data_IF_426361814314
#
_entry.id   IF_426361814314
#
_cell.length_a   1.000
_cell.length_b   1.000
_cell.length_c   1.000
_cell.angle_alpha   90.00
_cell.angle_beta   90.00
_cell.angle_gamma   90.00
#
_symmetry.space_group_name_H-M   'P 1'
#
loop_
_entity.id
_entity.type
_entity.pdbx_description
1 polymer ?
#
# COMPACT_ATOMS: atom_id res chain seq x y z
N UNK A 1 -14.30 -31.65 -22.38
CA UNK A 1 -12.78 -31.34 -22.25
C UNK A 1 -12.27 -31.85 -21.12
N UNK A 2 -12.49 -32.77 -20.30
CA UNK A 2 -12.05 -33.56 -19.11
C UNK A 2 -10.91 -32.73 -18.11
N UNK A 3 -10.48 -31.69 -17.91
CA UNK A 3 -10.39 -30.72 -16.87
C UNK A 3 -11.08 -31.09 -15.70
N UNK A 4 -10.17 -31.11 -14.35
CA UNK A 4 -10.73 -31.23 -13.18
C UNK A 4 -10.07 -29.66 -12.49
N UNK A 5 -9.35 -28.88 -13.31
CA UNK A 5 -8.91 -27.98 -12.82
C UNK A 5 -8.98 -26.96 -13.67
N UNK A 6 -9.58 -25.28 -14.04
CA UNK A 6 -10.14 -24.13 -14.21
C UNK A 6 -9.22 -23.14 -13.70
N UNK A 7 -8.52 -22.18 -14.52
CA UNK A 7 -7.92 -21.11 -13.85
C UNK A 7 -9.24 -19.94 -14.51
N UNK A 8 -9.29 -18.82 -13.40
CA UNK A 8 -10.44 -17.55 -14.43
C UNK A 8 -9.97 -16.63 -14.39
N UNK A 9 -9.27 -15.86 -15.60
CA UNK A 9 -8.60 -14.78 -15.67
C UNK A 9 -9.77 -13.51 -16.01
N UNK A 10 -9.28 -12.32 -16.59
CA UNK A 10 -9.94 -11.07 -16.34
C UNK A 10 -11.10 -10.38 -15.38
N UNK A 11 -10.56 -11.30 -14.10
CA UNK A 11 -11.45 -11.03 -12.95
C UNK A 11 -10.76 -9.46 -12.05
N UNK A 12 -9.96 -9.21 -12.61
CA UNK A 12 -9.44 -8.33 -11.53
C UNK A 12 -10.05 -6.53 -11.48
N UNK A 13 -10.39 -6.27 -12.70
CA UNK A 13 -10.93 -5.22 -12.78
C UNK A 13 -11.95 -4.96 -12.40
N UNK A 14 -13.09 -6.16 -12.21
CA UNK A 14 -14.27 -6.11 -11.97
C UNK A 14 -15.39 -6.37 -10.57
N UNK A 15 -16.13 -5.35 -9.66
CA UNK A 15 -16.31 -4.90 -8.82
C UNK A 15 -16.73 -6.69 -8.17
N UNK A 16 -16.99 -6.76 -6.81
CA UNK A 16 -17.20 -7.72 -6.17
C UNK A 16 -18.36 -8.53 -6.44
N UNK A 17 -19.39 -7.83 -7.14
CA UNK A 17 -20.36 -8.21 -7.48
C UNK A 17 -21.00 -9.18 -8.88
N UNK A 18 -20.23 -8.56 -9.34
CA UNK A 18 -19.46 -8.82 -11.07
C UNK A 18 -18.53 -10.65 -11.08
N UNK A 19 -17.77 -10.43 -10.03
CA UNK A 19 -17.13 -11.52 -9.93
C UNK A 19 -18.18 -12.75 -9.21
N UNK A 20 -19.08 -12.42 -8.09
CA UNK A 20 -19.82 -13.13 -7.88
C UNK A 20 -20.84 -13.58 -8.51
N UNK A 21 -20.99 -13.32 -9.74
CA UNK A 21 -22.22 -13.36 -10.52
C UNK A 21 -21.46 -14.83 -11.76
N UNK A 22 -19.97 -14.36 -11.80
CA UNK A 22 -18.96 -15.17 -12.94
C UNK A 22 -19.02 -17.01 -12.19
N UNK A 23 -18.69 -16.60 -10.81
CA UNK A 23 -18.83 -17.56 -9.89
C UNK A 23 -19.36 -18.45 -10.11
N UNK A 24 -20.76 -17.67 -9.82
CA UNK A 24 -22.12 -18.76 -9.37
C UNK A 24 -22.30 -19.61 -10.91
N UNK A 25 -21.89 -18.74 -11.71
CA UNK A 25 -22.47 -18.99 -13.44
C UNK A 25 -21.71 -20.31 -13.80
N UNK A 26 -20.09 -19.97 -13.40
CA UNK A 26 -19.33 -20.72 -13.57
C UNK A 26 -19.38 -22.12 -12.82
N UNK A 27 -20.24 -21.92 -11.24
CA UNK A 27 -20.12 -23.26 -10.49
C UNK A 27 -21.26 -23.93 -11.02
N UNK A 28 -22.39 -23.20 -11.39
CA UNK A 28 -23.81 -24.07 -12.31
C UNK A 28 -23.50 -25.03 -13.35
N UNK A 29 -22.41 -24.18 -14.28
CA UNK A 29 -22.07 -25.08 -15.30
C UNK A 29 -21.25 -26.21 -15.51
N UNK A 30 -20.12 -26.00 -14.10
CA UNK A 30 -19.45 -27.11 -13.84
C UNK A 30 -19.74 -28.13 -13.25
N UNK A 31 -21.05 -28.38 -12.93
CA UNK A 31 -22.01 -29.38 -11.73
C UNK A 31 -20.92 -29.42 -10.16
N UNK A 32 -20.31 -28.29 -10.01
CA UNK A 32 -20.08 -28.28 -8.97
C UNK A 32 -18.33 -29.01 -9.08
N UNK A 33 -18.21 -29.75 -9.93
CA UNK A 33 -16.96 -30.76 -10.01
C UNK A 33 -15.48 -30.30 -10.55
N UNK A 34 -15.72 -29.12 -10.81
CA UNK A 34 -14.17 -28.89 -10.88
C UNK A 34 -13.54 -27.69 -9.88
N UNK A 35 -12.51 -27.83 -9.68
CA UNK A 35 -11.54 -26.85 -9.50
C UNK A 35 -10.81 -25.38 -9.79
N UNK A 36 -11.12 -24.59 -9.18
CA UNK A 36 -10.56 -22.76 -9.55
C UNK A 36 -9.77 -22.69 -8.66
N UNK A 37 -8.96 -21.77 -9.78
CA UNK A 37 -8.07 -20.96 -9.45
C UNK A 37 -8.41 -19.51 -9.65
N UNK A 38 -8.09 -18.33 -8.57
CA UNK A 38 -8.63 -16.76 -9.58
C UNK A 38 -7.15 -16.28 -9.72
N UNK A 39 -7.47 -15.88 -10.85
CA UNK A 39 -5.51 -15.08 -11.07
C UNK A 39 -5.95 -13.55 -11.03
N UNK A 40 -4.99 -12.96 -10.16
CA UNK A 40 -5.31 -11.48 -9.47
C UNK A 40 -5.84 -11.28 -8.51
N UNK A 41 -6.64 -11.91 -8.10
CA UNK A 41 -8.14 -11.63 -6.86
C UNK A 41 -7.57 -12.67 -6.07
N UNK A 42 -7.71 -11.40 -4.98
CA UNK A 42 -7.76 -10.88 -3.56
C UNK A 42 -8.23 -10.66 -2.68
N UNK A 43 -9.83 -10.93 -2.38
CA UNK A 43 -10.52 -9.93 -1.87
C UNK A 43 -11.36 -10.35 -0.42
N UNK A 44 -11.39 -9.89 0.77
CA UNK A 44 -11.62 -10.56 1.69
C UNK A 44 -13.25 -10.78 2.06
N UNK A 45 -13.68 -10.41 1.43
CA UNK A 45 -15.09 -10.06 1.06
C UNK A 45 -15.52 -10.90 0.27
N UNK A 46 -14.80 -11.67 -0.27
CA UNK A 46 -15.41 -12.84 -1.93
C UNK A 46 -14.94 -14.20 -1.00
N UNK A 47 -14.13 -14.36 0.27
CA UNK A 47 -13.59 -15.49 0.66
C UNK A 47 -14.48 -16.91 0.73
N UNK A 48 -15.68 -16.38 1.80
CA UNK A 48 -16.85 -17.21 1.49
C UNK A 48 -17.16 -17.85 0.29
N UNK A 49 -17.36 -16.77 -0.30
CA UNK A 49 -18.19 -17.29 -1.39
C UNK A 49 -16.86 -17.58 -2.74
N UNK A 50 -15.53 -17.78 -2.63
CA UNK A 50 -14.69 -18.02 -3.42
C UNK A 50 -14.51 -19.19 -3.14
N UNK A 51 -14.80 -20.09 -1.66
CA UNK A 51 -14.68 -21.42 -1.08
C UNK A 51 -16.21 -22.54 -1.78
N UNK A 52 -17.20 -21.60 -1.70
CA UNK A 52 -18.63 -21.80 -1.67
C UNK A 52 -18.69 -22.62 -3.60
N UNK A 53 -18.12 -21.64 -4.31
CA UNK A 53 -17.89 -21.66 -5.60
C UNK A 53 -16.69 -23.11 -5.73
N UNK A 54 -16.37 -24.02 -5.23
CA UNK A 54 -14.73 -24.43 -5.48
C UNK A 54 -13.71 -23.95 -5.79
N UNK A 55 -13.22 -22.32 -5.55
CA UNK A 55 -12.17 -21.97 -5.56
C UNK A 55 -10.84 -22.56 -4.58
N UNK A 56 -9.87 -23.21 -5.14
CA UNK A 56 -8.63 -23.79 -4.60
C UNK A 56 -7.63 -23.53 -4.43
N UNK A 57 -7.42 -22.15 -5.45
CA UNK A 57 -6.44 -21.16 -5.18
C UNK A 57 -6.53 -19.85 -5.87
N UNK A 58 -5.46 -18.66 -5.51
CA UNK A 58 -5.43 -17.65 -6.20
C UNK A 58 -4.28 -16.85 -5.53
N UNK A 59 -3.87 -16.14 -6.44
CA UNK A 59 -3.39 -15.03 -6.58
C UNK A 59 -3.14 -13.73 -6.31
N UNK A 60 -2.46 -12.46 -5.86
CA UNK A 60 -2.41 -11.43 -6.38
C UNK A 60 -1.25 -11.01 -5.93
N UNK A 61 -0.83 -9.90 -6.73
CA UNK A 61 0.14 -9.02 -6.49
C UNK A 61 -0.43 -7.30 -6.09
N UNK A 62 -1.63 -6.97 -5.57
CA UNK A 62 -2.42 -5.94 -5.39
C UNK A 62 -1.58 -5.44 -4.12
N UNK A 63 -1.32 -6.47 -2.85
CA UNK A 63 -0.81 -5.77 -1.49
C UNK A 63 0.41 -4.92 -2.16
N UNK A 64 1.35 -5.42 -3.07
CA UNK A 64 2.71 -4.93 -3.50
C UNK A 64 2.51 -3.97 -3.81
N UNK A 65 1.78 -4.09 -5.42
CA UNK A 65 1.21 -2.48 -5.90
C UNK A 65 0.90 -1.75 -5.59
N UNK A 66 -0.15 -1.75 -4.43
CA UNK A 66 -0.80 -0.57 -3.84
C UNK A 66 0.05 0.28 -3.07
N UNK A 67 1.12 -0.75 -2.43
CA UNK A 67 2.29 0.03 -1.69
C UNK A 67 3.22 1.50 -2.18
N UNK A 68 3.45 0.59 -4.15
CA UNK A 68 4.13 1.72 -4.76
C UNK A 68 3.32 2.57 -5.75
N UNK A 69 1.91 1.87 -5.78
CA UNK A 69 1.28 3.28 -7.21
C UNK A 69 -0.22 4.09 -6.01
N UNK A 70 -0.75 3.67 -5.22
CA UNK A 70 -1.92 4.24 -4.16
C UNK A 70 -1.55 5.40 -3.86
N UNK A 71 -2.02 6.59 -4.22
CA UNK A 71 -1.45 7.93 -3.39
C UNK A 71 -2.06 7.97 -2.08
N UNK A 72 -2.48 6.97 -1.26
CA UNK A 72 -3.33 7.30 -0.12
C UNK A 72 -4.19 6.41 0.89
N UNK A 73 -3.69 4.91 0.18
CA UNK A 73 -3.94 3.82 0.55
C UNK A 73 -3.06 2.39 0.21
N UNK A 74 -1.97 2.79 0.98
CA UNK A 74 -1.10 1.99 0.55
C UNK A 74 0.47 1.56 1.97
N UNK A 75 -0.05 2.03 3.01
CA UNK A 75 0.51 0.97 4.52
C UNK A 75 -0.97 0.31 5.04
N UNK A 76 -0.88 -1.05 4.85
CA UNK A 76 -2.06 -1.77 5.23
C UNK A 76 -1.89 -1.67 6.83
N UNK A 77 -2.82 -1.89 7.78
CA UNK A 77 -3.25 -1.47 9.39
C UNK A 77 -4.23 -2.85 9.47
N UNK A 78 -5.07 -3.09 10.60
CA UNK A 78 -5.92 -3.39 11.35
C UNK A 78 -7.09 -2.62 11.52
N UNK A 79 -6.53 -1.05 10.97
CA UNK A 79 -7.12 -0.28 11.84
C UNK A 79 -8.99 -0.21 11.25
N UNK A 80 -10.31 0.21 12.00
CA UNK A 80 -11.00 0.17 11.41
C UNK A 80 -11.41 1.41 10.24
N UNK A 81 -10.82 2.87 10.68
CA UNK A 81 -10.82 3.36 9.50
C UNK A 81 -9.90 3.01 8.60
N UNK A 82 -9.55 2.23 7.95
CA UNK A 82 -8.84 1.69 6.76
C UNK A 82 -7.53 1.91 6.27
N UNK A 83 -6.84 1.51 5.55
CA UNK A 83 -5.23 1.73 5.65
C UNK A 83 -4.56 3.07 5.59
N UNK A 84 -3.21 3.38 6.11
CA UNK A 84 -2.55 4.64 6.07
C UNK A 84 -2.15 5.28 4.64
N UNK A 85 -1.82 6.33 4.84
CA UNK A 85 -1.16 6.92 3.97
C UNK A 85 0.29 6.97 4.21
N UNK A 86 1.55 6.60 3.53
CA UNK A 86 2.99 6.66 3.64
C UNK A 86 3.44 7.92 2.98
N UNK A 87 4.19 8.55 3.86
CA UNK A 87 4.83 10.12 4.23
C UNK A 87 5.50 10.27 2.73
N UNK A 88 5.51 11.23 1.82
CA UNK A 88 6.45 11.28 0.97
C UNK A 88 7.39 12.39 1.16
N UNK A 89 8.19 11.83 0.66
CA UNK A 89 9.95 12.63 0.38
C UNK A 89 10.44 12.14 -0.88
N UNK A 90 10.48 13.29 -1.77
CA UNK A 90 11.00 12.74 -3.30
C UNK A 90 12.68 13.00 -3.43
N UNK A 91 12.88 12.30 -3.72
CA UNK A 91 14.22 12.23 -4.08
C UNK A 91 14.81 13.63 -4.48
N UNK A 92 16.23 14.74 -4.59
CA UNK A 92 15.86 15.42 -4.82
C UNK A 92 16.54 15.57 -6.33
N UNK A 93 17.41 14.73 -6.54
CA UNK A 93 17.84 14.05 -7.86
C UNK A 93 17.26 12.96 -8.41
N UNK A 94 16.23 13.20 -8.45
CA UNK A 94 15.25 12.04 -9.77
C UNK A 94 13.99 12.62 -9.59
N UNK A 95 13.32 12.34 -10.66
CA UNK A 95 11.23 12.95 -10.38
C UNK A 95 11.43 14.33 -10.55
N UNK A 96 9.96 14.61 -10.30
CA UNK A 96 10.30 15.71 -10.28
C UNK A 96 10.77 17.25 -9.54
N UNK A 97 11.15 16.90 -8.81
CA UNK A 97 12.82 17.48 -8.49
C UNK A 97 14.15 18.31 -9.49
N UNK A 98 14.12 16.61 -9.64
CA UNK A 98 15.52 17.01 -10.85
C UNK A 98 14.70 17.69 -11.75
N UNK A 99 13.42 17.24 -12.71
CA UNK A 99 12.58 18.36 -13.79
C UNK A 99 12.97 19.69 -13.74
N UNK A 100 12.25 20.39 -11.89
CA UNK A 100 12.58 21.60 -11.77
C UNK A 100 13.53 22.31 -11.77
N UNK A 101 14.61 21.53 -10.98
CA UNK A 101 16.39 21.66 -10.73
C UNK A 101 16.43 22.22 -12.73
N UNK A 102 16.31 20.85 -13.54
CA UNK A 102 16.86 21.45 -15.14
C UNK A 102 15.80 22.24 -15.52
N UNK A 103 14.75 22.46 -15.14
CA UNK A 103 14.14 23.66 -15.59
C UNK A 103 14.26 25.42 -15.07
N UNK A 104 15.01 25.41 -14.16
CA UNK A 104 15.30 26.15 -13.42
C UNK A 104 14.91 26.85 -12.43
N UNK A 105 13.71 26.01 -12.09
CA UNK A 105 12.24 26.48 -10.98
C UNK A 105 13.01 26.40 -9.69
N UNK A 106 13.74 25.75 -9.42
CA UNK A 106 14.11 24.97 -7.87
C UNK A 106 15.77 24.97 -8.11
N UNK A 107 16.27 25.62 -7.16
CA UNK A 107 17.73 25.51 -6.57
C UNK A 107 18.36 24.09 -6.45
N UNK A 108 19.00 23.76 -6.57
CA UNK A 108 19.76 21.67 -6.58
C UNK A 108 20.01 22.30 -5.21
N UNK A 109 21.00 22.90 -4.70
CA UNK A 109 21.58 22.71 -3.39
C UNK A 109 20.30 22.55 -2.22
N UNK A 110 19.27 24.02 -2.59
CA UNK A 110 18.28 23.96 -1.41
C UNK A 110 17.23 22.87 -1.10
N UNK A 111 17.00 22.28 -2.23
CA UNK A 111 16.50 20.46 -2.50
C UNK A 111 17.09 19.41 -2.03
N UNK A 112 18.32 19.82 -2.17
CA UNK A 112 18.73 18.37 -1.73
C UNK A 112 19.11 18.69 0.33
N UNK A 113 19.22 20.03 0.28
CA UNK A 113 19.34 20.46 2.24
C UNK A 113 17.87 19.97 2.47
N UNK A 114 16.96 20.58 2.12
CA UNK A 114 15.40 20.23 2.21
C UNK A 114 14.45 19.10 2.14
N UNK A 115 15.15 18.07 1.48
CA UNK A 115 15.02 16.65 1.40
C UNK A 115 15.90 15.95 2.70
N UNK A 116 17.31 16.85 2.90
CA UNK A 116 18.01 15.99 4.19
C UNK A 116 17.29 16.11 5.37
N UNK A 117 16.57 17.66 5.68
CA UNK A 117 16.23 17.98 6.90
C UNK A 117 14.92 17.31 6.83
N UNK A 118 14.25 16.98 5.74
CA UNK A 118 12.79 16.34 5.90
C UNK A 118 12.92 14.75 6.44
N UNK A 119 13.95 13.69 5.86
CA UNK A 119 14.71 12.84 6.72
C UNK A 119 15.24 12.86 7.62
N UNK A 120 15.54 13.87 8.31
CA UNK A 120 16.27 13.84 9.42
C UNK A 120 15.28 14.07 10.66
N UNK A 121 14.35 14.75 10.41
CA UNK A 121 13.09 14.90 11.06
C UNK A 121 12.29 14.29 11.37
N UNK A 122 11.86 13.53 10.39
CA UNK A 122 11.18 11.87 10.35
C UNK A 122 12.02 10.97 11.29
N UNK A 123 13.31 10.99 11.31
CA UNK A 123 13.94 9.81 12.33
C UNK A 123 13.82 10.22 13.37
N UNK A 124 13.88 11.86 13.82
CA UNK A 124 13.65 12.31 15.42
C UNK A 124 12.17 12.38 15.58
N UNK A 125 11.53 12.55 14.97
CA UNK A 125 9.99 12.13 15.39
C UNK A 125 10.05 10.80 15.42
N UNK A 126 10.56 9.55 14.90
CA UNK A 126 10.49 8.08 15.20
C UNK A 126 10.99 7.79 16.54
N UNK A 127 12.67 8.44 16.82
CA UNK A 127 13.31 8.57 17.92
C UNK A 127 12.15 9.54 19.02
N UNK A 128 11.79 10.19 19.05
CA UNK A 128 10.43 10.72 19.92
C UNK A 128 11.55 12.25 20.47
N UNK A 129 12.44 12.48 19.26
CA UNK A 129 13.10 13.70 19.78
C UNK A 129 12.42 14.94 19.13
N UNK A 130 11.26 14.74 18.09
CA UNK A 130 10.84 15.53 17.48
C UNK A 130 9.27 15.58 17.77
N UNK A 131 8.94 17.30 17.98
CA UNK A 131 7.10 16.81 17.99
C UNK A 131 6.63 16.70 16.92
N UNK A 132 4.99 16.23 16.70
CA UNK A 132 4.51 16.30 15.27
C UNK A 132 4.56 17.53 14.35
N UNK A 133 3.63 18.54 15.14
CA UNK A 133 3.76 20.18 14.82
C UNK A 133 5.45 20.45 13.63
N UNK A 134 6.24 20.33 14.57
CA UNK A 134 7.77 20.57 13.66
C UNK A 134 7.93 19.35 12.65
N UNK A 135 7.85 18.44 12.78
CA UNK A 135 7.82 17.23 11.45
C UNK A 135 7.16 18.22 10.47
N UNK A 136 5.97 18.20 10.56
CA UNK A 136 4.46 18.98 9.49
C UNK A 136 4.78 19.71 8.70
N UNK A 137 5.62 21.08 9.41
CA UNK A 137 6.12 21.91 8.76
C UNK A 137 7.33 21.92 7.80
N UNK A 138 8.39 21.11 8.72
CA UNK A 138 9.46 20.67 7.90
C UNK A 138 8.91 19.66 6.62
N UNK A 139 8.68 19.11 6.59
CA UNK A 139 7.46 18.22 5.29
C UNK A 139 7.28 19.02 4.66
N UNK A 140 6.17 19.96 4.68
CA UNK A 140 5.24 21.22 3.99
C UNK A 140 6.72 22.50 3.56
N UNK A 141 7.22 22.47 4.26
CA UNK A 141 8.68 23.51 3.66
C UNK A 141 9.31 22.73 2.12
N UNK A 142 9.57 21.31 2.79
CA UNK A 142 9.86 20.46 1.29
C UNK A 142 9.01 20.40 0.41
N UNK A 143 7.69 19.97 0.61
CA UNK A 143 6.73 20.05 -0.63
C UNK A 143 6.11 20.73 -1.13
N UNK A 144 6.69 22.33 -0.47
CA UNK A 144 5.98 23.80 -1.12
C UNK A 144 7.00 24.15 -2.18
N UNK A 145 8.36 24.01 -1.84
CA UNK A 145 9.25 24.08 -2.86
C UNK A 145 9.05 22.81 -4.28
N UNK A 146 8.48 21.91 -4.59
CA UNK A 146 8.30 21.73 -5.36
C UNK A 146 7.24 22.24 -6.30
N UNK A 147 6.08 22.88 -5.24
CA UNK A 147 5.18 23.50 -6.30
C UNK A 147 3.55 22.57 -6.04
N UNK A 148 2.77 23.60 -7.15
CA UNK A 148 1.61 23.26 -7.78
C UNK A 148 2.08 22.41 -8.90
N UNK A 149 3.03 21.81 -9.27
CA UNK A 149 3.20 21.40 -10.40
C UNK A 149 3.24 20.16 -10.61
N UNK A 150 2.70 19.36 -9.23
CA UNK A 150 2.49 17.84 -8.94
C UNK A 150 1.40 17.32 -9.73
N UNK A 151 0.86 16.53 -10.37
CA UNK A 151 -0.20 15.89 -10.88
C UNK A 151 -1.18 15.61 -9.60
N UNK A 152 -1.17 15.24 -7.99
CA UNK A 152 -1.86 15.62 -7.32
C UNK A 152 -1.00 16.47 -6.12
N UNK A 153 -2.18 16.52 -5.08
CA UNK A 153 -2.27 17.26 -4.36
C UNK A 153 -1.57 16.03 -3.00
N UNK A 154 -0.74 16.83 -2.11
CA UNK A 154 -0.27 15.94 -1.45
C UNK A 154 -1.42 15.74 -0.27
N UNK A 155 -1.79 14.61 -0.11
CA UNK A 155 -2.82 14.79 1.19
C UNK A 155 -2.47 14.36 2.58
N UNK A 156 -2.40 15.46 2.83
CA UNK A 156 -1.55 16.15 4.66
C UNK A 156 -2.87 15.86 5.46
N UNK A 157 -3.72 15.86 5.57
CA UNK A 157 -4.75 15.46 6.13
C UNK A 157 -4.40 14.06 6.89
N UNK A 158 -4.38 12.97 5.43
CA UNK A 158 -3.63 11.31 5.76
C UNK A 158 -2.52 11.19 6.06
N UNK A 159 -1.53 12.37 6.03
CA UNK A 159 -0.03 11.41 6.22
C UNK A 159 -0.35 12.25 8.03
N UNK A 160 -0.61 13.13 8.20
CA UNK A 160 -0.83 14.06 9.60
C UNK A 160 -1.69 12.42 10.33
N UNK A 161 -2.47 11.68 9.90
CA UNK A 161 -3.22 10.78 10.87
C UNK A 161 -2.08 9.47 10.87
N UNK A 162 -1.59 9.52 9.68
CA UNK A 162 -0.34 8.22 9.99
C UNK A 162 0.66 8.78 10.93
N UNK A 163 1.14 9.72 11.16
CA UNK A 163 2.34 10.59 12.09
C UNK A 163 1.59 10.71 13.29
N UNK A 164 0.12 10.63 13.51
CA UNK A 164 -0.05 10.88 14.58
C UNK A 164 -0.51 9.14 15.25
N UNK A 165 -1.30 8.74 14.38
CA UNK A 165 -1.33 7.28 14.91
C UNK A 165 0.17 6.15 15.15
N UNK A 166 0.70 7.15 14.62
CA UNK A 166 2.18 5.83 14.62
C UNK A 166 2.36 4.24 13.73
N UNK A 167 1.40 4.01 13.28
CA UNK A 167 0.83 2.56 13.13
C UNK A 167 2.33 1.89 12.74
N UNK A 168 3.60 1.96 12.63
CA UNK A 168 4.46 1.24 12.51
C UNK A 168 5.10 0.86 13.69
N UNK A 169 4.65 1.79 14.78
CA UNK A 169 5.22 1.96 15.77
C UNK A 169 4.64 0.57 17.05
N UNK A 170 3.26 0.65 16.74
CA UNK A 170 2.90 -0.75 16.95
C UNK A 170 2.55 -2.19 16.22
N UNK A 171 2.99 -2.18 15.03
CA UNK A 171 2.78 -3.37 13.98
C UNK A 171 4.19 -4.43 14.55
N UNK A 172 3.15 -5.53 14.72
CA UNK A 172 4.32 -6.43 15.40
C UNK A 172 4.40 -7.32 14.05
N UNK A 173 4.67 -6.71 12.76
CA UNK A 173 5.40 -7.66 11.44
C UNK A 173 7.11 -7.27 11.34
N UNK A 174 7.51 -8.17 11.03
CA UNK A 174 9.08 -8.51 10.98
C UNK A 174 9.46 -6.66 10.06
N UNK A 175 8.82 -6.46 9.46
CA UNK A 175 9.21 -5.39 8.25
C UNK A 175 9.30 -4.05 9.32
N UNK A 176 8.13 -3.88 10.07
CA UNK A 176 8.23 -2.47 10.87
C UNK A 176 9.06 -2.39 11.97
N UNK A 177 8.93 -4.04 12.73
CA UNK A 177 10.05 -3.95 13.66
C UNK A 177 11.73 -3.65 13.60
N UNK A 178 11.64 -3.75 12.37
CA UNK A 178 13.47 -3.92 12.16
C UNK A 178 13.38 -2.35 11.38
N UNK A 179 12.70 -1.72 10.33
CA UNK A 179 12.77 -0.37 10.11
C UNK A 179 12.06 0.47 10.27
N UNK A 180 11.34 0.67 11.31
CA UNK A 180 10.52 1.55 12.10
C UNK A 180 10.06 2.51 11.22
N UNK A 181 9.92 3.60 11.21
CA UNK A 181 9.04 4.49 10.39
C UNK A 181 9.72 4.85 9.04
N UNK A 182 10.72 3.99 8.87
CA UNK A 182 11.79 4.20 7.27
C UNK A 182 10.21 3.03 6.35
N UNK A 183 9.83 2.03 7.17
CA UNK A 183 8.43 1.29 6.42
C UNK A 183 7.19 2.53 5.48
N UNK A 184 7.18 3.71 6.51
CA UNK A 184 6.16 4.33 5.84
C UNK A 184 6.60 5.88 4.90
N UNK A 185 7.93 5.38 4.16
CA UNK A 185 8.41 6.39 3.47
C UNK A 185 8.28 6.27 2.65
N UNK A 186 7.39 7.17 1.45
CA UNK A 186 7.09 6.86 -0.04
C UNK A 186 8.38 7.59 -0.50
N UNK A 187 9.68 6.42 -1.14
CA UNK A 187 10.56 6.99 -1.92
C UNK A 187 11.65 5.49 -2.13
N UNK A 188 12.01 5.68 -3.59
CA UNK A 188 12.82 4.66 -4.39
C UNK A 188 12.02 3.56 -4.10
N UNK A 189 12.43 2.55 -4.89
CA UNK A 189 12.08 0.90 -5.10
C UNK A 189 12.12 0.09 -3.89
N UNK A 190 13.31 0.24 -3.42
CA UNK A 190 13.31 -0.74 -2.48
C UNK A 190 12.33 -0.10 -0.77
N UNK A 191 12.00 0.85 -0.77
CA UNK A 191 11.42 1.30 0.63
C UNK A 191 10.03 0.93 -0.06
N UNK A 192 9.53 1.18 -0.99
CA UNK A 192 8.29 0.31 -1.95
C UNK A 192 7.91 -0.71 -1.16
N UNK A 193 9.44 -1.50 -1.97
CA UNK A 193 8.79 -2.97 -1.78
C UNK A 193 9.01 -3.50 0.02
N UNK A 194 9.68 -2.99 0.74
CA UNK A 194 9.65 -3.22 2.27
C UNK A 194 8.05 -2.83 2.43
N UNK A 195 7.43 -1.87 2.22
CA UNK A 195 6.25 -1.90 2.86
C UNK A 195 5.25 -2.39 1.87
N UNK A 196 5.58 -2.92 0.55
CA UNK A 196 5.06 -4.22 -0.02
C UNK A 196 4.87 -5.48 1.00
N UNK A 197 5.83 -5.78 1.29
CA UNK A 197 6.42 -7.06 2.02
C UNK A 197 5.40 -7.16 3.74
N UNK A 198 4.84 -5.68 4.25
CA UNK A 198 4.27 -5.83 5.37
C UNK A 198 2.78 -5.56 4.83
N UNK A 199 2.93 -5.49 3.58
CA UNK A 199 1.00 -5.35 3.45
C UNK A 199 0.75 -6.74 3.21
N UNK A 200 1.82 -7.93 2.87
CA UNK A 200 1.50 -9.17 2.41
C UNK A 200 1.65 -9.45 3.73
N UNK A 201 2.06 -9.35 5.09
CA UNK A 201 2.27 -9.51 5.63
C UNK A 201 0.59 -9.73 6.33
N UNK A 202 0.16 -8.28 6.22
CA UNK A 202 -1.31 -8.26 6.49
C UNK A 202 -2.30 -8.96 5.91
N UNK A 203 -1.81 -9.20 4.47
CA UNK A 203 -2.87 -9.88 3.41
C UNK A 203 -2.72 -11.98 4.62
N UNK A 204 -1.81 -12.03 4.15
CA UNK A 204 -1.22 -13.25 4.73
C UNK A 204 -2.12 -13.49 6.22
N UNK A 205 -2.24 -12.61 6.98
CA UNK A 205 -2.74 -12.26 8.62
C UNK A 205 -4.46 -12.60 8.33
N UNK A 206 -4.68 -11.45 7.17
CA UNK A 206 -6.63 -11.64 7.01
C UNK A 206 -6.74 -13.21 6.73
N UNK A 207 -5.94 -13.57 5.48
CA UNK A 207 -6.47 -14.99 5.03
C UNK A 207 -6.55 -16.84 6.61
N UNK A 208 -5.00 -15.91 7.04
CA UNK A 208 -5.50 -17.32 8.19
C UNK A 208 -6.17 -16.92 9.05
N UNK A 209 -6.67 -15.85 9.59
CA UNK A 209 -8.29 -15.23 10.46
C UNK A 209 -9.25 -16.03 9.74
N UNK A 210 -9.12 -15.50 8.27
CA UNK A 210 -10.53 -16.12 8.18
C UNK A 210 -10.63 -17.59 7.84
N UNK A 211 -9.56 -18.14 7.45
CA UNK A 211 -9.25 -19.92 7.67
C UNK A 211 -9.30 -20.28 9.08
N UNK A 212 -8.89 -19.55 10.35
CA UNK A 212 -9.46 -19.95 11.13
C UNK A 212 -10.85 -19.67 11.94
N UNK A 213 -11.18 -19.01 11.89
CA UNK A 213 -13.00 -18.84 11.79
C UNK A 213 -14.09 -19.78 11.49
N UNK A 214 -12.95 -20.97 10.33
CA UNK A 214 -13.80 -21.77 10.16
C UNK A 214 -13.61 -23.23 11.04
N UNK A 215 -12.95 -23.64 11.39
CA UNK A 215 -12.29 -24.54 12.48
C UNK A 215 -13.45 -24.89 13.62
#
# INVERSE_FOLDING_TARGET
MGYDYIALGGLVPRRNEEIAEVLDAVREETAGEVRLHLLGVVRPGLYDLMRDCGVVSFDSSSPVWQAFKDASDNYYSADEDGHYTAVRIPQANLGLPMRLVKAGKLDQANAVQAEREALEALRAYDANTLGLPALMDVLRVYDDMLGTQRKTRTPWDRIQRTLADRPWASCPCPVCRELGVEVILFRGANRNRRRGFHNLWWTQRQLEQWRGDQA
#
